data_IF_426040920539
#
_entry.id   IF_426040920539
#
_cell.length_a   1.000
_cell.length_b   1.000
_cell.length_c   1.000
_cell.angle_alpha   90.00
_cell.angle_beta   90.00
_cell.angle_gamma   90.00
#
_symmetry.space_group_name_H-M   'P 1'
#
loop_
_entity.id
_entity.type
_entity.pdbx_description
1 polymer ?
#
# COMPACT_ATOMS: atom_id res chain seq x y z
N UNK A 1 -30.33 -3.28 27.83
CA UNK A 1 -29.87 -1.63 27.33
C UNK A 1 -28.47 -2.15 26.70
N UNK A 2 -29.16 -1.58 25.36
CA UNK A 2 -27.39 -2.13 24.34
C UNK A 2 -26.84 -0.30 24.43
N UNK A 3 -25.49 -0.17 24.86
CA UNK A 3 -25.21 1.26 24.37
C UNK A 3 -25.38 1.78 23.11
N UNK A 4 -25.68 3.08 22.83
CA UNK A 4 -25.76 3.69 21.55
C UNK A 4 -24.44 3.31 20.81
N UNK A 5 -24.57 3.04 19.49
CA UNK A 5 -23.36 2.90 18.39
C UNK A 5 -22.09 3.78 18.75
N UNK A 6 -22.76 5.10 19.07
CA UNK A 6 -20.77 6.06 19.00
C UNK A 6 -20.17 5.94 19.95
N UNK A 7 -20.87 5.04 21.26
CA UNK A 7 -20.38 5.27 22.44
C UNK A 7 -19.07 3.88 22.57
N UNK A 8 -19.93 3.34 21.66
CA UNK A 8 -19.37 1.75 21.50
C UNK A 8 -17.92 1.74 20.72
N UNK A 9 -18.41 2.76 19.92
CA UNK A 9 -17.13 3.09 18.83
C UNK A 9 -16.38 4.14 19.86
N UNK A 10 -16.57 4.90 20.22
CA UNK A 10 -15.25 5.68 21.00
C UNK A 10 -14.64 5.24 21.98
N UNK A 11 -14.75 4.19 22.79
CA UNK A 11 -14.42 3.32 23.63
C UNK A 11 -13.60 2.16 22.93
N UNK A 12 -14.09 2.07 21.74
CA UNK A 12 -12.89 1.29 21.15
C UNK A 12 -11.92 1.93 20.45
N UNK A 13 -12.27 2.85 20.16
CA UNK A 13 -10.99 4.15 20.35
C UNK A 13 -10.02 4.74 20.94
N UNK A 14 -10.99 4.80 22.08
CA UNK A 14 -10.21 5.40 23.23
C UNK A 14 -8.86 3.85 24.16
N UNK A 15 -9.66 2.31 24.16
CA UNK A 15 -8.50 1.41 23.78
C UNK A 15 -7.63 1.44 23.34
N UNK A 16 -7.71 1.12 21.83
CA UNK A 16 -6.92 1.64 20.74
C UNK A 16 -5.64 2.42 20.83
N UNK A 17 -5.96 3.60 21.73
CA UNK A 17 -5.26 4.31 21.88
C UNK A 17 -4.09 3.84 22.97
N UNK A 18 -4.86 4.12 23.96
CA UNK A 18 -3.85 2.59 24.86
C UNK A 18 -3.14 2.23 24.84
N UNK A 19 -3.85 1.35 24.17
CA UNK A 19 -2.67 0.06 23.47
C UNK A 19 -1.81 0.52 22.57
N UNK A 20 -1.69 1.70 21.50
CA UNK A 20 -0.64 2.27 21.04
C UNK A 20 0.12 3.09 21.91
N UNK A 21 -0.58 3.52 22.80
CA UNK A 21 0.73 4.26 24.07
C UNK A 21 1.31 3.30 24.96
N UNK A 22 1.00 1.70 25.14
CA UNK A 22 1.72 0.84 25.88
C UNK A 22 2.47 0.20 24.80
N UNK A 23 2.19 0.09 23.00
CA UNK A 23 2.98 -0.38 22.33
C UNK A 23 4.42 0.32 21.74
N UNK A 24 4.41 1.55 22.21
CA UNK A 24 5.31 2.79 21.90
C UNK A 24 5.98 2.92 23.08
N UNK A 25 5.26 2.57 24.27
CA UNK A 25 6.44 2.35 25.64
C UNK A 25 7.75 1.35 25.66
N UNK A 26 6.49 0.07 25.15
CA UNK A 26 7.08 -1.15 24.83
C UNK A 26 8.43 -1.17 23.37
N UNK A 27 8.25 -0.66 22.91
CA UNK A 27 9.62 -0.06 21.76
C UNK A 27 10.58 1.03 21.98
N UNK A 28 10.17 1.52 22.97
CA UNK A 28 11.11 2.55 23.71
C UNK A 28 12.24 1.74 24.76
N UNK A 29 11.27 0.88 25.38
CA UNK A 29 11.98 0.06 26.34
C UNK A 29 12.94 -0.93 25.87
N UNK A 30 12.53 -1.41 24.86
CA UNK A 30 13.31 -2.32 23.57
C UNK A 30 14.41 -1.56 23.37
N UNK A 31 14.94 -0.34 23.18
CA UNK A 31 15.90 0.34 22.44
C UNK A 31 17.07 0.44 23.66
N UNK A 32 16.51 -0.21 25.17
CA UNK A 32 17.70 0.10 25.88
C UNK A 32 18.40 -1.00 26.42
N UNK A 33 19.29 -1.40 27.42
CA UNK A 33 19.49 -2.65 27.39
C UNK A 33 19.09 -3.03 28.77
N UNK A 34 18.51 -4.29 28.04
CA UNK A 34 17.32 -4.93 29.27
C UNK A 34 18.48 -6.28 29.42
N UNK A 35 17.98 -7.10 30.70
CA UNK A 35 18.27 -7.98 30.55
C UNK A 35 17.35 -9.15 29.98
N UNK A 36 17.95 -10.68 29.56
CA UNK A 36 16.85 -11.54 28.64
C UNK A 36 15.64 -11.60 29.25
N UNK A 37 15.18 -11.62 30.71
CA UNK A 37 14.11 -11.65 31.12
C UNK A 37 13.63 -10.65 31.20
N UNK A 38 14.66 -9.30 30.98
CA UNK A 38 13.24 -8.13 30.32
C UNK A 38 12.82 -8.10 29.49
N UNK A 39 13.62 -8.43 28.34
CA UNK A 39 13.29 -8.55 26.90
C UNK A 39 12.23 -9.45 26.46
N UNK A 40 12.37 -10.52 27.30
CA UNK A 40 11.23 -11.55 27.08
C UNK A 40 9.74 -10.57 27.53
N UNK A 41 9.96 -10.03 29.16
CA UNK A 41 9.08 -9.44 29.41
C UNK A 41 8.08 -8.63 28.75
N UNK A 42 9.40 -6.88 28.01
CA UNK A 42 8.66 -6.55 27.17
C UNK A 42 8.19 -7.10 26.00
N UNK A 43 9.06 -8.17 25.53
CA UNK A 43 8.03 -8.54 23.92
C UNK A 43 6.47 -9.32 24.61
N UNK A 44 6.50 -9.73 25.92
CA UNK A 44 4.89 -10.39 26.07
C UNK A 44 3.98 -8.89 26.64
N UNK A 45 4.31 -8.23 27.11
CA UNK A 45 3.62 -7.24 27.58
C UNK A 45 2.93 -6.54 25.34
N UNK A 46 4.04 -6.47 24.83
CA UNK A 46 3.69 -5.91 23.65
C UNK A 46 2.83 -6.47 22.38
N UNK A 47 2.97 -8.32 23.12
CA UNK A 47 2.55 -8.84 22.15
C UNK A 47 0.76 -9.11 22.66
N UNK A 48 1.02 -8.81 24.00
CA UNK A 48 -0.51 -8.36 25.34
C UNK A 48 -1.48 -7.18 24.41
N UNK A 49 -0.79 -6.37 24.32
CA UNK A 49 -0.71 -5.36 23.82
C UNK A 49 -1.27 -4.82 22.35
N UNK A 50 -0.84 -5.68 21.69
CA UNK A 50 -1.69 -5.96 20.41
C UNK A 50 -2.77 -6.90 19.87
N UNK A 51 -2.87 -8.08 20.66
CA UNK A 51 -3.57 -8.80 20.39
C UNK A 51 -4.76 -7.97 20.98
N UNK A 52 -4.93 -7.08 22.32
CA UNK A 52 -6.06 -6.63 22.72
C UNK A 52 -6.29 -5.24 21.35
N UNK A 53 -5.52 -4.75 20.89
CA UNK A 53 -5.97 -4.12 19.43
C UNK A 53 -6.66 -4.95 18.62
N UNK A 54 -6.23 -5.79 18.12
CA UNK A 54 -6.50 -6.96 17.11
C UNK A 54 -7.99 -7.32 17.49
N UNK A 55 -8.30 -7.46 18.89
CA UNK A 55 -9.74 -8.12 19.24
C UNK A 55 -10.65 -7.02 18.99
N UNK A 56 -10.24 -5.73 19.33
CA UNK A 56 -11.38 -4.88 19.46
C UNK A 56 -11.57 -4.15 18.32
N UNK A 57 -10.32 -3.99 17.20
CA UNK A 57 -10.61 -4.12 15.54
C UNK A 57 -11.32 -4.57 14.74
N UNK A 58 -11.04 -6.08 15.23
CA UNK A 58 -12.20 -6.94 14.29
C UNK A 58 -13.39 -6.92 14.90
N UNK A 59 -13.97 -6.88 16.48
CA UNK A 59 -15.03 -6.25 17.20
C UNK A 59 -15.97 -5.32 16.36
N UNK A 60 -15.33 -4.07 15.87
CA UNK A 60 -15.88 -2.99 15.71
C UNK A 60 -15.98 -2.73 14.19
N UNK A 61 -15.20 -3.83 13.59
CA UNK A 61 -15.18 -4.13 11.88
C UNK A 61 -16.21 -5.46 11.78
N UNK A 62 -16.34 -6.11 12.12
CA UNK A 62 -17.77 -6.93 12.58
C UNK A 62 -19.04 -6.11 12.77
N UNK A 63 -19.05 -5.65 13.87
CA UNK A 63 -20.00 -4.73 14.30
C UNK A 63 -20.36 -3.89 12.96
N UNK A 64 -19.61 -3.41 12.40
CA UNK A 64 -20.05 -2.35 11.18
C UNK A 64 -20.75 -2.83 9.80
N UNK A 65 -19.76 -4.36 9.45
CA UNK A 65 -20.26 -5.41 8.62
C UNK A 65 -21.49 -5.69 9.30
N UNK A 66 -22.03 -6.12 10.13
CA UNK A 66 -23.40 -6.59 10.13
C UNK A 66 -24.34 -5.42 10.40
N UNK A 67 -24.41 -4.20 10.13
CA UNK A 67 -25.33 -3.42 10.62
C UNK A 67 -25.15 -2.54 8.85
N UNK A 68 -24.31 -2.33 8.29
CA UNK A 68 -23.92 -1.96 7.01
C UNK A 68 -23.46 -2.51 5.84
N UNK A 69 -23.29 -3.81 6.19
CA UNK A 69 -22.65 -4.48 5.14
C UNK A 69 -21.04 -4.37 5.06
N UNK A 70 -20.47 -5.02 4.49
CA UNK A 70 -19.00 -4.98 4.00
C UNK A 70 -18.69 -3.30 3.16
N UNK A 71 -18.19 -3.07 2.89
CA UNK A 71 -17.98 -1.59 2.58
C UNK A 71 -16.56 -1.71 2.08
N UNK A 72 -16.28 -1.53 1.26
CA UNK A 72 -14.43 -1.57 0.14
C UNK A 72 -14.29 -0.15 -0.53
N UNK A 73 -13.09 -0.22 0.16
CA UNK A 73 -12.47 0.67 -0.28
C UNK A 73 -11.25 0.43 -1.87
N UNK A 74 -12.02 0.66 -2.69
CA UNK A 74 -11.18 0.27 -4.03
C UNK A 74 -10.28 0.74 -4.46
N UNK A 75 -8.70 0.90 -4.18
CA UNK A 75 -7.59 1.13 -4.96
C UNK A 75 -6.86 0.51 -5.42
N UNK A 76 -5.92 0.98 -7.15
CA UNK A 76 -5.22 -0.07 -7.31
C UNK A 76 -3.75 -0.84 -6.44
N UNK A 77 -4.05 -2.28 -6.15
CA UNK A 77 -3.41 -2.90 -5.24
C UNK A 77 -2.11 -4.07 -6.14
N UNK A 78 -0.66 -3.63 -6.16
CA UNK A 78 0.22 -4.88 -6.53
C UNK A 78 -0.28 -6.08 -5.64
N UNK A 79 -0.60 -7.06 -6.83
CA UNK A 79 -1.29 -8.15 -5.26
C UNK A 79 0.35 -9.32 -4.84
N UNK A 80 1.44 -9.02 -5.71
CA UNK A 80 2.68 -9.67 -5.14
C UNK A 80 3.02 -8.52 -3.44
N UNK A 81 2.81 -7.65 -3.45
CA UNK A 81 3.27 -6.89 -2.39
C UNK A 81 1.93 -6.97 -1.23
N UNK A 82 0.42 -7.38 -1.75
CA UNK A 82 0.08 -8.15 -0.31
C UNK A 82 0.59 -9.40 0.13
N UNK A 83 1.34 -10.17 -0.43
CA UNK A 83 2.21 -11.27 0.32
C UNK A 83 2.68 -11.29 0.78
N UNK A 84 3.87 -10.39 0.28
CA UNK A 84 4.87 -9.62 0.93
C UNK A 84 4.85 -9.57 2.39
N UNK A 85 3.89 -8.47 2.38
CA UNK A 85 3.27 -7.65 4.07
C UNK A 85 2.57 -8.93 4.72
N UNK A 86 1.93 -9.90 3.98
CA UNK A 86 1.44 -11.07 4.87
C UNK A 86 2.67 -11.84 5.59
N UNK A 87 3.75 -12.34 4.47
CA UNK A 87 4.99 -13.00 5.17
C UNK A 87 5.70 -11.70 6.30
N UNK A 88 5.62 -10.63 5.91
CA UNK A 88 6.14 -9.24 7.15
C UNK A 88 5.87 -9.90 8.91
N UNK A 89 4.11 -9.80 8.43
CA UNK A 89 3.31 -9.62 9.43
C UNK A 89 3.27 -10.88 10.40
N UNK A 90 3.29 -12.30 9.42
CA UNK A 90 3.10 -13.73 9.81
C UNK A 90 4.12 -14.11 10.66
N UNK A 91 5.57 -14.06 9.50
CA UNK A 91 6.73 -14.78 9.81
C UNK A 91 7.31 -14.77 11.26
N UNK A 92 7.21 -13.50 12.22
CA UNK A 92 7.41 -13.56 13.81
C UNK A 92 6.69 -14.43 14.48
N UNK A 93 5.40 -13.92 14.20
CA UNK A 93 4.12 -14.75 15.04
C UNK A 93 3.90 -16.35 14.99
N UNK A 94 3.94 -16.41 13.71
CA UNK A 94 4.40 -17.98 13.35
C UNK A 94 5.74 -19.07 13.89
N UNK A 95 7.00 -17.82 14.05
CA UNK A 95 7.87 -18.63 14.77
C UNK A 95 8.13 -18.68 16.19
N UNK A 96 7.30 -17.89 16.70
CA UNK A 96 6.80 -17.51 18.20
C UNK A 96 6.48 -18.95 18.94
N UNK A 97 5.46 -19.50 17.79
CA UNK A 97 4.65 -20.50 18.34
C UNK A 97 5.34 -21.82 17.48
N UNK A 98 6.61 -21.38 17.10
CA UNK A 98 6.77 -23.02 16.49
C UNK A 98 6.88 -23.69 15.06
N UNK A 99 5.94 -22.62 14.52
CA UNK A 99 5.44 -22.63 13.03
C UNK A 99 6.32 -22.40 11.82
N UNK A 100 6.70 -22.92 11.14
CA UNK A 100 7.24 -22.13 9.87
C UNK A 100 6.44 -21.85 8.85
N UNK A 101 5.95 -20.84 8.43
CA UNK A 101 5.14 -20.05 7.84
C UNK A 101 6.05 -19.94 6.36
N UNK A 102 5.59 -20.49 4.84
CA UNK A 102 6.13 -20.42 3.73
C UNK A 102 5.21 -19.68 3.24
N UNK A 103 5.00 -18.75 2.37
CA UNK A 103 4.63 -17.88 1.46
C UNK A 103 5.15 -17.54 0.31
N UNK A 104 3.80 -17.79 -0.84
CA UNK A 104 4.06 -17.64 -2.26
C UNK A 104 3.23 -17.07 -2.94
N UNK A 105 3.87 -16.28 -4.23
CA UNK A 105 3.04 -16.00 -4.94
C UNK A 105 3.22 -16.27 -6.66
N UNK A 106 2.21 -16.95 -7.00
CA UNK A 106 2.18 -17.37 -8.54
C UNK A 106 1.25 -16.16 -8.86
N UNK A 107 1.66 -15.61 -10.14
CA UNK A 107 1.24 -14.76 -11.39
C UNK A 107 2.42 -13.88 -11.55
N UNK A 108 2.05 -12.98 -12.67
CA UNK A 108 3.19 -11.95 -12.71
C UNK A 108 3.33 -11.05 -11.74
N UNK A 109 4.47 -11.06 -11.69
CA UNK A 109 5.19 -9.54 -10.51
C UNK A 109 4.53 -8.67 -10.17
N UNK A 110 4.21 -8.23 -11.57
CA UNK A 110 3.18 -6.58 -12.04
C UNK A 110 2.11 -6.92 -11.98
N UNK A 111 1.01 -7.82 -11.51
CA UNK A 111 -0.01 -8.30 -11.70
C UNK A 111 -0.80 -7.06 -10.17
N UNK A 112 -1.81 -6.17 -10.80
CA UNK A 112 -2.52 -5.24 -10.00
C UNK A 112 -3.83 -4.90 -10.35
N UNK A 113 -4.78 -5.11 -9.60
CA UNK A 113 -6.15 -5.15 -9.56
C UNK A 113 -6.46 -4.29 -8.68
N UNK A 114 -8.08 -3.42 -9.21
CA UNK A 114 -9.12 -2.45 -7.96
C UNK A 114 -9.36 -3.39 -6.97
N UNK A 115 -8.57 -3.45 -5.82
CA UNK A 115 -9.07 -4.02 -4.27
C UNK A 115 -9.12 -2.74 -3.30
N UNK A 116 -9.27 -3.34 -1.89
CA UNK A 116 -9.81 -3.37 -0.83
C UNK A 116 -8.17 -3.77 -0.22
N UNK A 117 -6.90 -3.10 -0.12
CA UNK A 117 -5.76 -3.73 0.55
C UNK A 117 -6.09 -4.82 1.72
N UNK A 118 -6.47 -3.67 2.47
CA UNK A 118 -7.12 -3.74 4.14
C UNK A 118 -8.33 -5.25 4.25
N UNK A 119 -8.97 -5.31 3.63
CA UNK A 119 -9.75 -6.07 3.35
C UNK A 119 -9.33 -7.60 2.92
N UNK A 120 -8.39 -7.62 1.67
CA UNK A 120 -7.60 -8.79 1.34
C UNK A 120 -6.46 -9.46 2.44
N UNK A 121 -6.03 -8.57 2.98
CA UNK A 121 -5.03 -9.02 4.01
C UNK A 121 -5.94 -9.30 5.60
N UNK A 122 -7.11 -8.73 5.76
CA UNK A 122 -8.02 -9.35 6.64
C UNK A 122 -8.25 -10.63 6.62
N UNK A 123 -8.47 -10.93 4.95
CA UNK A 123 -8.46 -12.52 4.50
C UNK A 123 -7.74 -13.00 4.90
N UNK A 124 -6.61 -12.64 4.50
CA UNK A 124 -5.57 -13.73 4.92
C UNK A 124 -5.00 -14.23 6.58
N UNK A 125 -5.03 -12.93 6.94
CA UNK A 125 -5.17 -12.70 8.87
C UNK A 125 -5.88 -13.73 9.75
N UNK A 126 -7.10 -13.95 9.08
CA UNK A 126 -7.84 -15.29 9.44
C UNK A 126 -7.94 -16.14 9.36
N UNK A 127 -7.30 -16.59 8.04
CA UNK A 127 -7.18 -18.21 7.67
C UNK A 127 -6.08 -18.56 8.07
N UNK A 128 -4.71 -17.81 7.88
CA UNK A 128 -3.57 -17.63 8.52
C UNK A 128 -3.23 -18.26 10.63
N UNK A 129 -4.10 -17.13 10.68
CA UNK A 129 -4.50 -17.15 12.12
C UNK A 129 -5.01 -18.47 12.63
N UNK A 130 -6.16 -18.96 12.14
CA UNK A 130 -6.80 -20.60 12.35
C UNK A 130 -5.78 -21.77 12.33
N UNK A 131 -4.80 -21.85 11.21
CA UNK A 131 -4.02 -22.49 10.54
C UNK A 131 -2.86 -22.78 11.42
N UNK A 132 -2.21 -21.59 11.95
CA UNK A 132 -1.04 -21.43 12.74
C UNK A 132 -1.35 -21.88 13.99
N UNK A 133 -2.98 -21.40 14.57
CA UNK A 133 -2.52 -21.62 15.73
C UNK A 133 -3.32 -23.07 15.93
N UNK A 134 -3.70 -23.65 15.08
CA UNK A 134 -4.12 -25.06 15.31
C UNK A 134 -3.06 -25.93 14.87
N UNK A 135 -1.90 -25.68 14.05
CA UNK A 135 -0.50 -26.42 14.15
C UNK A 135 0.64 -26.56 14.83
N UNK A 136 0.43 -25.88 15.95
CA UNK A 136 1.49 -25.99 17.22
C UNK A 136 2.97 -26.26 16.74
N UNK A 137 3.26 -27.42 15.51
CA UNK A 137 4.44 -27.35 15.28
C UNK A 137 4.34 -27.43 14.00
N UNK A 138 5.46 -27.42 12.78
CA UNK A 138 5.42 -27.97 11.81
C UNK A 138 5.45 -26.59 10.69
N UNK A 139 5.04 -26.68 9.41
CA UNK A 139 4.86 -25.80 8.38
C UNK A 139 3.18 -25.46 8.02
N UNK A 140 3.04 -24.21 7.74
CA UNK A 140 1.88 -23.79 7.29
C UNK A 140 1.71 -23.10 6.10
N UNK A 141 1.14 -22.99 4.80
CA UNK A 141 1.82 -22.67 3.41
C UNK A 141 0.07 -21.44 3.22
N UNK A 142 0.75 -20.85 2.89
CA UNK A 142 0.26 -19.89 2.65
C UNK A 142 0.30 -19.13 1.33
N UNK A 143 -0.31 -19.62 0.14
CA UNK A 143 -0.38 -19.22 -1.34
C UNK A 143 -1.30 -18.07 -1.98
N UNK A 144 -0.76 -17.29 -2.88
CA UNK A 144 -1.89 -16.51 -3.92
C UNK A 144 -1.63 -16.83 -5.23
N UNK A 145 -2.50 -17.29 -6.05
CA UNK A 145 -2.28 -17.13 -7.11
C UNK A 145 -3.12 -16.14 -7.98
N UNK A 146 -2.75 -15.17 -8.78
CA UNK A 146 -3.40 -14.45 -9.96
C UNK A 146 -3.16 -14.42 -11.19
N UNK A 147 -4.59 -14.76 -11.77
CA UNK A 147 -4.71 -15.32 -13.09
C UNK A 147 -5.76 -13.70 -13.68
N UNK A 148 -4.83 -13.03 -14.56
CA UNK A 148 -5.94 -12.14 -15.29
C UNK A 148 -6.71 -12.82 -16.63
N UNK A 149 -7.93 -12.65 -16.63
CA UNK A 149 -9.07 -13.24 -16.99
C UNK A 149 -9.90 -11.89 -17.93
N UNK A 150 -10.80 -12.12 -18.93
CA UNK A 150 -11.87 -11.43 -19.40
C UNK A 150 -12.58 -10.09 -18.60
N UNK A 151 -13.00 -10.83 -17.36
CA UNK A 151 -13.37 -10.14 -16.57
C UNK A 151 -12.77 -9.45 -15.74
N UNK A 152 -11.51 -9.54 -15.42
CA UNK A 152 -10.81 -8.54 -14.24
C UNK A 152 -9.71 -9.70 -14.09
N UNK A 153 -9.78 -9.56 -12.79
CA UNK A 153 -8.19 -10.74 -11.62
C UNK A 153 -8.71 -11.99 -11.17
N UNK A 154 -8.41 -12.85 -10.98
CA UNK A 154 -8.82 -13.69 -10.31
C UNK A 154 -7.90 -14.18 -9.85
N UNK A 155 -8.36 -14.16 -8.60
CA UNK A 155 -7.63 -14.35 -7.05
C UNK A 155 -7.62 -15.28 -6.70
N UNK A 156 -6.67 -16.99 -6.64
CA UNK A 156 -7.08 -17.99 -5.90
C UNK A 156 -5.90 -17.64 -4.32
N UNK A 157 -6.64 -17.85 -3.36
CA UNK A 157 -5.63 -18.05 -1.91
C UNK A 157 -5.90 -19.18 -1.21
N UNK A 158 -4.38 -19.58 -1.37
CA UNK A 158 -5.05 -21.10 -0.66
C UNK A 158 -3.69 -21.11 0.68
N UNK A 159 -4.29 -21.56 1.96
CA UNK A 159 -3.98 -21.76 3.20
C UNK A 159 -3.34 -23.48 3.54
N UNK A 160 -2.71 -24.03 3.17
CA UNK A 160 -2.22 -25.26 3.80
C UNK A 160 -1.85 -25.58 5.18
N UNK A 161 -3.00 -26.06 6.29
CA UNK A 161 -2.28 -26.11 7.51
C UNK A 161 -2.83 -27.35 7.96
N UNK A 162 -3.09 -28.20 9.39
CA UNK A 162 -3.40 -29.30 9.63
C UNK A 162 -5.04 -29.24 9.52
N UNK A 163 -5.06 -30.96 9.31
CA UNK A 163 -6.26 -31.25 9.10
C UNK A 163 -7.19 -30.89 10.17
N UNK A 164 -8.58 -30.41 9.68
CA UNK A 164 -9.41 -29.46 11.26
C UNK A 164 -10.68 -30.17 10.70
N UNK A 165 -10.60 -31.36 11.74
CA UNK A 165 -12.29 -32.48 11.57
C UNK A 165 -13.13 -31.65 11.85
N UNK A 166 -13.08 -30.25 11.97
CA UNK A 166 -14.27 -29.55 12.43
C UNK A 166 -15.10 -28.77 11.07
N UNK A 167 -14.56 -28.65 10.02
CA UNK A 167 -15.56 -28.35 8.91
C UNK A 167 -16.65 -28.62 8.24
N UNK A 168 -17.08 -30.03 8.43
CA UNK A 168 -17.68 -30.82 8.14
C UNK A 168 -19.30 -30.82 8.53
N UNK A 169 -20.59 -30.32 8.06
CA UNK A 169 -21.59 -29.88 8.51
C UNK A 169 -22.07 -29.17 9.12
N UNK A 170 -21.39 -28.52 9.92
CA UNK A 170 -21.76 -27.48 11.73
C UNK A 170 -21.90 -26.10 10.54
N UNK A 171 -23.02 -25.29 11.01
CA UNK A 171 -23.36 -24.12 11.22
C UNK A 171 -22.08 -23.10 10.97
N UNK A 172 -21.62 -22.13 10.44
CA UNK A 172 -21.20 -21.36 11.05
C UNK A 172 -20.79 -20.58 12.78
N UNK A 173 -22.13 -20.47 13.13
CA UNK A 173 -21.91 -19.59 14.51
C UNK A 173 -21.00 -21.20 15.74
N UNK A 174 -21.70 -22.31 14.89
CA UNK A 174 -21.12 -23.50 15.78
C UNK A 174 -19.65 -23.42 15.41
N UNK A 175 -19.09 -23.69 14.50
CA UNK A 175 -17.95 -23.26 13.91
C UNK A 175 -17.19 -22.46 14.89
N UNK A 176 -17.47 -20.89 14.73
CA UNK A 176 -16.85 -20.17 15.30
C UNK A 176 -16.72 -20.40 16.79
N UNK A 177 -17.94 -20.66 17.67
CA UNK A 177 -17.74 -20.98 18.91
C UNK A 177 -16.25 -21.99 19.14
N UNK A 178 -16.89 -23.59 18.03
CA UNK A 178 -15.38 -24.35 18.37
C UNK A 178 -13.99 -23.97 17.98
N UNK A 179 -13.75 -23.01 17.42
CA UNK A 179 -12.16 -22.03 17.26
C UNK A 179 -12.27 -20.69 18.16
N UNK A 180 -13.01 -20.43 18.82
CA UNK A 180 -12.85 -19.74 19.93
C UNK A 180 -12.61 -20.67 21.14
N UNK A 181 -13.15 -21.84 21.42
CA UNK A 181 -12.40 -23.05 22.68
C UNK A 181 -11.73 -23.27 22.72
N UNK A 182 -10.82 -23.67 21.43
CA UNK A 182 -9.50 -24.00 21.31
C UNK A 182 -8.75 -23.18 20.33
N UNK A 183 -8.82 -22.01 20.25
CA UNK A 183 -7.56 -21.53 19.73
C UNK A 183 -7.96 -19.81 20.45
N UNK A 184 -9.05 -19.82 21.19
CA UNK A 184 -8.68 -18.00 21.61
C UNK A 184 -9.90 -17.16 20.76
N UNK A 185 -10.40 -16.15 21.42
CA UNK A 185 -11.78 -15.25 20.97
C UNK A 185 -10.73 -14.00 19.51
N UNK A 186 -9.32 -14.19 19.65
CA UNK A 186 -8.68 -12.92 18.85
C UNK A 186 -8.86 -14.20 17.27
N UNK A 187 -8.64 -15.25 17.14
CA UNK A 187 -8.85 -16.35 16.19
C UNK A 187 -9.98 -16.35 15.73
N UNK A 188 -10.97 -16.89 16.50
CA UNK A 188 -12.22 -17.15 16.35
C UNK A 188 -12.89 -15.66 15.49
N UNK A 189 -12.69 -14.34 15.82
CA UNK A 189 -12.91 -13.05 15.53
C UNK A 189 -12.07 -12.74 14.10
N UNK A 190 -10.90 -13.14 14.11
CA UNK A 190 -10.22 -12.96 12.79
C UNK A 190 -10.94 -14.11 11.32
N UNK A 191 -10.86 -15.35 12.29
CA UNK A 191 -11.72 -16.34 10.73
C UNK A 191 -13.38 -16.07 10.68
N UNK A 192 -13.93 -15.28 11.56
CA UNK A 192 -15.44 -14.78 10.84
C UNK A 192 -15.09 -13.67 10.36
N UNK A 193 -14.43 -12.85 10.50
CA UNK A 193 -13.86 -11.50 10.13
C UNK A 193 -13.83 -11.41 8.46
N UNK A 194 -12.71 -12.72 8.31
CA UNK A 194 -12.32 -13.16 6.84
C UNK A 194 -13.36 -14.01 5.91
N UNK A 195 -14.23 -14.38 6.50
CA UNK A 195 -15.46 -15.27 6.09
C UNK A 195 -16.14 -14.20 5.37
N UNK A 196 -16.84 -13.23 6.26
CA UNK A 196 -17.46 -12.00 6.25
C UNK A 196 -17.27 -10.77 4.99
N UNK A 197 -15.68 -10.44 5.03
CA UNK A 197 -14.89 -9.61 4.02
C UNK A 197 -14.93 -10.84 2.71
N UNK A 198 -14.84 -11.51 2.89
CA UNK A 198 -15.06 -12.59 1.56
C UNK A 198 -15.77 -12.43 1.00
N UNK A 199 -16.86 -12.93 1.61
CA UNK A 199 -18.47 -13.12 1.10
C UNK A 199 -19.25 -11.36 0.51
N UNK A 200 -18.64 -10.39 1.60
CA UNK A 200 -18.97 -9.24 0.67
C UNK A 200 -18.22 -8.73 -0.60
N UNK A 201 -16.91 -9.21 -0.81
CA UNK A 201 -16.36 -9.15 -1.89
C UNK A 201 -17.02 -10.45 -2.91
N UNK A 202 -18.16 -11.14 -2.74
CA UNK A 202 -18.40 -12.52 -3.60
C UNK A 202 -17.45 -13.24 -3.82
N UNK A 203 -16.66 -13.68 -2.86
CA UNK A 203 -15.40 -14.60 -2.79
C UNK A 203 -16.13 -15.61 -2.19
N UNK A 204 -15.95 -16.68 -2.98
CA UNK A 204 -15.88 -18.33 -2.03
C UNK A 204 -14.84 -18.64 -1.64
N UNK A 205 -15.15 -19.70 -0.66
CA UNK A 205 -15.09 -20.64 0.16
C UNK A 205 -14.60 -22.16 0.20
N UNK A 206 -13.73 -22.96 0.35
CA UNK A 206 -13.90 -24.26 -0.04
C UNK A 206 -12.30 -25.07 0.76
N UNK A 207 -13.08 -25.82 1.44
CA UNK A 207 -11.85 -27.07 2.04
C UNK A 207 -11.73 -28.17 1.12
N UNK A 208 -10.44 -28.10 0.92
CA UNK A 208 -9.74 -29.26 0.26
C UNK A 208 -9.17 -30.07 1.07
N UNK A 209 -9.38 -31.57 1.09
CA UNK A 209 -9.02 -32.82 1.77
C UNK A 209 -7.75 -33.05 1.18
N UNK A 210 -6.53 -32.78 2.15
CA UNK A 210 -5.15 -32.96 1.38
C UNK A 210 -4.84 -35.05 1.92
N UNK A 211 -3.72 -35.28 1.18
CA UNK A 211 -3.29 -36.60 1.21
C UNK A 211 -2.37 -35.92 2.88
N UNK A 212 -2.73 -37.32 3.47
CA UNK A 212 -1.79 -37.49 5.12
C UNK A 212 -2.84 -35.92 6.17
N UNK A 213 -2.11 -35.61 6.79
CA UNK A 213 -3.11 -35.17 8.17
C UNK A 213 -2.91 -33.11 7.72
N UNK A 214 -3.12 -33.41 6.69
CA UNK A 214 -3.08 -31.93 6.02
C UNK A 214 -4.92 -31.31 5.58
N UNK A 215 -4.83 -30.09 5.93
CA UNK A 215 -6.13 -29.55 4.82
C UNK A 215 -5.86 -28.53 4.34
N UNK A 216 -6.27 -27.64 2.71
CA UNK A 216 -6.15 -26.28 2.14
C UNK A 216 -7.36 -25.79 2.35
N UNK A 217 -7.45 -24.85 3.21
CA UNK A 217 -8.55 -23.99 2.66
C UNK A 217 -8.04 -23.14 2.01
N UNK A 218 -9.08 -22.76 0.62
CA UNK A 218 -8.97 -21.96 -0.64
C UNK A 218 -9.85 -21.36 -0.90
N UNK A 219 -9.63 -20.10 -1.25
CA UNK A 219 -10.90 -19.41 -1.36
C UNK A 219 -10.62 -18.58 -2.82
N UNK A 220 -11.50 -18.04 -3.20
CA UNK A 220 -11.69 -16.94 -4.53
C UNK A 220 -12.08 -15.79 -4.78
N UNK A 221 -12.00 -14.79 -5.30
CA UNK A 221 -12.26 -13.95 -5.44
C UNK A 221 -11.94 -13.35 -6.96
N UNK A 222 -12.93 -12.68 -7.42
CA UNK A 222 -12.83 -12.23 -8.45
C UNK A 222 -13.00 -10.43 -8.33
N UNK A 223 -11.07 -9.87 -8.73
CA UNK A 223 -11.31 -8.53 -8.70
C UNK A 223 -11.40 -7.29 -9.76
N UNK A 224 -11.78 -6.52 -9.79
CA UNK A 224 -11.89 -5.78 -11.09
C UNK A 224 -10.62 -5.11 -11.62
N UNK A 225 -10.41 -5.17 -12.71
CA UNK A 225 -9.69 -4.86 -13.67
C UNK A 225 -9.12 -3.62 -13.27
N UNK A 226 -7.91 -3.18 -13.06
CA UNK A 226 -7.60 -1.50 -12.94
C UNK A 226 -8.33 -0.98 -14.35
N UNK A 227 -9.29 -0.02 -13.81
CA UNK A 227 -9.81 0.42 -15.68
C UNK A 227 -8.56 1.53 -15.92
N UNK A 228 -8.32 0.73 -17.44
CA UNK A 228 -7.67 1.26 -17.98
C UNK A 228 -8.44 2.81 -18.13
N UNK A 229 -7.17 3.87 -17.66
CA UNK A 229 -7.33 4.96 -18.12
C UNK A 229 -7.75 5.46 -19.31
N UNK A 230 -8.77 5.80 -20.04
CA UNK A 230 -8.98 5.64 -21.13
C UNK A 230 -7.87 6.00 -22.24
N UNK A 231 -7.55 4.83 -22.56
CA UNK A 231 -6.55 4.92 -23.58
C UNK A 231 -5.84 6.18 -24.42
N UNK A 232 -4.55 7.05 -23.57
CA UNK A 232 -3.99 7.86 -24.42
C UNK A 232 -3.32 6.55 -25.05
N UNK A 233 -2.75 6.75 -26.64
CA UNK A 233 -2.42 5.21 -27.12
C UNK A 233 -1.53 4.75 -26.63
N UNK A 234 -1.41 3.65 -26.95
CA UNK A 234 -0.04 2.59 -25.95
C UNK A 234 1.09 2.61 -26.75
N UNK A 235 1.75 3.59 -26.75
CA UNK A 235 2.97 4.00 -27.15
C UNK A 235 4.38 3.92 -26.16
N UNK A 236 3.97 3.56 -25.38
CA UNK A 236 4.92 4.01 -24.24
C UNK A 236 5.10 3.35 -22.78
N UNK A 237 4.72 2.34 -22.69
CA UNK A 237 5.37 0.85 -21.51
C UNK A 237 6.31 0.14 -22.22
N UNK A 238 7.63 0.94 -21.30
CA UNK A 238 8.93 1.10 -21.49
C UNK A 238 9.57 1.83 -22.37
N UNK A 239 9.26 3.04 -23.03
CA UNK A 239 10.46 4.23 -22.89
C UNK A 239 10.77 4.92 -21.50
N UNK A 240 11.76 5.24 -21.50
CA UNK A 240 12.45 6.02 -20.59
C UNK A 240 11.61 7.43 -20.30
N UNK A 241 11.26 7.81 -19.49
CA UNK A 241 10.90 9.30 -19.34
C UNK A 241 11.38 10.02 -19.81
N UNK A 242 10.60 10.83 -20.72
CA UNK A 242 11.62 12.14 -21.16
C UNK A 242 11.68 13.25 -20.74
N UNK A 243 13.08 14.17 -20.69
CA UNK A 243 12.68 15.11 -19.32
C UNK A 243 13.09 16.52 -19.71
N UNK A 244 12.43 17.89 -20.08
CA UNK A 244 13.11 18.74 -20.14
C UNK A 244 13.44 19.08 -19.02
N UNK A 245 14.68 19.72 -18.95
CA UNK A 245 15.91 20.58 -17.99
C UNK A 245 16.05 22.31 -18.33
N UNK A 246 15.42 22.52 -17.80
CA UNK A 246 15.81 24.28 -17.63
C UNK A 246 16.27 24.66 -16.88
N UNK A 247 17.58 26.10 -17.16
CA UNK A 247 18.43 26.20 -16.16
C UNK A 247 18.97 27.34 -16.95
N UNK A 248 19.64 28.64 -16.67
CA UNK A 248 20.44 29.58 -17.60
C UNK A 248 21.49 29.32 -17.14
N UNK A 249 21.81 28.25 -16.60
CA UNK A 249 23.52 27.74 -16.61
C UNK A 249 23.84 26.59 -16.85
N UNK A 250 24.36 26.49 -18.26
CA UNK A 250 25.37 25.15 -18.77
C UNK A 250 25.42 24.12 -17.63
N UNK A 251 26.28 24.14 -17.10
CA UNK A 251 26.51 23.51 -15.94
C UNK A 251 25.77 23.04 -14.71
N UNK A 252 24.69 23.83 -14.62
CA UNK A 252 23.58 22.97 -13.74
C UNK A 252 22.66 22.19 -14.90
N UNK A 253 22.37 22.79 -16.16
CA UNK A 253 22.15 21.94 -17.22
C UNK A 253 22.69 20.52 -17.17
N UNK A 254 23.95 20.71 -17.72
CA UNK A 254 25.04 19.07 -17.39
C UNK A 254 24.41 17.88 -16.35
N UNK A 255 24.81 18.54 -15.08
CA UNK A 255 24.84 17.99 -13.61
C UNK A 255 23.15 17.75 -13.88
N UNK A 256 22.48 18.32 -14.00
CA UNK A 256 20.63 17.69 -13.94
C UNK A 256 20.35 16.50 -15.33
N UNK A 257 20.81 16.99 -16.41
CA UNK A 257 20.61 16.05 -17.23
C UNK A 257 21.78 14.68 -17.13
N UNK A 258 23.22 15.01 -16.78
CA UNK A 258 23.53 13.51 -16.18
C UNK A 258 22.78 12.95 -15.01
N UNK A 259 21.73 13.53 -14.04
CA UNK A 259 21.42 12.72 -12.95
C UNK A 259 20.32 11.96 -13.15
N UNK A 260 19.53 12.64 -14.93
CA UNK A 260 18.38 12.03 -15.39
C UNK A 260 18.89 10.71 -15.98
N UNK A 261 19.86 10.79 -16.52
CA UNK A 261 20.45 9.52 -17.44
C UNK A 261 20.59 8.74 -16.13
N UNK A 262 21.49 8.85 -15.19
CA UNK A 262 21.98 7.60 -14.65
C UNK A 262 20.35 7.26 -13.68
N UNK A 263 19.19 7.65 -13.75
CA UNK A 263 17.61 6.97 -13.32
C UNK A 263 17.17 6.82 -15.03
N UNK A 264 17.98 6.15 -15.65
CA UNK A 264 17.01 5.66 -16.69
C UNK A 264 16.34 6.25 -18.10
N UNK A 265 16.41 7.63 -17.60
CA UNK A 265 15.61 9.11 -18.09
C UNK A 265 16.30 9.39 -19.33
N UNK A 266 15.92 10.17 -20.50
CA UNK A 266 16.23 10.57 -21.51
C UNK A 266 15.68 12.52 -21.15
N UNK A 267 16.47 13.07 -21.94
CA UNK A 267 16.60 14.44 -21.11
C UNK A 267 16.94 15.48 -22.86
N UNK A 268 15.77 16.55 -22.50
CA UNK A 268 16.45 17.72 -23.25
C UNK A 268 16.51 18.79 -22.84
N UNK A 269 16.81 20.11 -22.72
CA UNK A 269 17.06 21.07 -22.34
C UNK A 269 17.13 22.28 -22.72
N UNK A 270 16.35 23.40 -21.74
CA UNK A 270 16.64 24.80 -22.26
C UNK A 270 16.92 26.02 -21.71
N UNK A 271 17.26 27.02 -21.95
CA UNK A 271 18.23 28.19 -21.35
C UNK A 271 17.67 29.30 -20.44
N UNK A 272 15.98 29.22 -20.95
CA UNK A 272 15.24 30.12 -20.28
C UNK A 272 13.73 29.70 -20.62
N UNK A 273 12.84 30.77 -19.77
CA UNK A 273 11.01 29.53 -19.99
C UNK A 273 10.79 30.51 -20.82
N UNK A 274 11.47 31.11 -22.40
CA UNK A 274 10.53 31.58 -22.94
C UNK A 274 10.49 29.88 -23.85
N UNK A 275 12.28 29.54 -24.07
CA UNK A 275 12.30 28.22 -24.94
C UNK A 275 12.07 27.09 -23.94
N UNK A 276 11.20 27.09 -22.23
CA UNK A 276 10.57 26.28 -21.93
C UNK A 276 9.28 25.80 -22.39
N UNK A 277 8.44 26.94 -22.70
CA UNK A 277 7.30 27.15 -22.88
C UNK A 277 6.86 26.07 -24.38
N UNK A 278 7.55 26.90 -25.18
CA UNK A 278 8.14 26.50 -26.57
C UNK A 278 8.29 24.94 -27.04
N UNK A 279 9.42 24.65 -25.97
CA UNK A 279 9.29 23.15 -26.11
C UNK A 279 8.18 22.44 -25.51
N UNK A 280 7.37 22.48 -24.58
CA UNK A 280 6.62 22.28 -23.92
C UNK A 280 5.40 21.76 -24.42
N UNK A 281 5.29 22.43 -25.70
CA UNK A 281 3.86 22.98 -26.58
C UNK A 281 3.82 21.59 -27.73
N UNK A 282 5.56 20.69 -27.84
CA UNK A 282 5.70 19.35 -28.35
C UNK A 282 5.47 18.42 -27.81
N UNK A 283 4.05 18.38 -26.91
CA UNK A 283 3.86 17.45 -25.71
C UNK A 283 4.40 16.08 -25.53
N UNK A 284 6.22 16.31 -25.96
CA UNK A 284 6.59 14.94 -26.04
C UNK A 284 7.48 14.47 -24.33
N UNK A 285 7.61 15.49 -23.11
CA UNK A 285 7.84 15.77 -22.23
C UNK A 285 7.25 15.05 -21.46
N UNK A 286 7.51 14.34 -20.67
CA UNK A 286 6.95 13.22 -18.94
C UNK A 286 7.02 14.15 -18.29
N UNK A 287 8.68 15.39 -17.61
CA UNK A 287 8.62 16.02 -16.94
C UNK A 287 9.10 17.17 -17.32
N UNK A 288 9.32 18.25 -16.22
CA UNK A 288 9.65 19.70 -16.58
C UNK A 288 10.33 19.66 -15.39
N UNK A 289 12.06 19.61 -15.19
CA UNK A 289 12.39 20.48 -14.20
C UNK A 289 13.10 21.84 -14.57
N UNK A 290 11.89 22.72 -14.10
CA UNK A 290 12.39 24.07 -14.18
C UNK A 290 13.08 24.86 -13.05
N UNK A 291 14.42 25.62 -13.51
CA UNK A 291 14.99 26.90 -12.68
C UNK A 291 13.71 27.46 -12.06
N UNK A 292 13.84 28.18 -11.09
CA UNK A 292 12.96 29.40 -10.76
C UNK A 292 13.61 30.97 -11.28
N UNK A 293 14.82 30.86 -11.18
CA UNK A 293 15.62 32.32 -11.31
C UNK A 293 16.60 32.31 -12.79
N UNK A 294 15.26 32.55 -13.70
CA UNK A 294 16.48 32.59 -15.16
C UNK A 294 16.03 34.06 -15.57
N UNK A 295 16.82 34.73 -16.86
CA UNK A 295 16.63 35.97 -17.70
C UNK A 295 15.34 35.57 -18.53
N UNK A 296 15.11 36.78 -19.27
CA UNK A 296 13.99 36.74 -20.02
C UNK A 296 12.54 36.38 -19.09
N UNK A 297 12.08 35.60 -18.90
CA UNK A 297 11.50 34.42 -18.43
C UNK A 297 11.93 33.66 -17.45
N UNK A 298 10.90 34.41 -16.07
CA UNK A 298 11.56 33.17 -14.94
C UNK A 298 10.78 31.76 -14.60
N UNK A 299 11.06 31.53 -14.08
CA UNK A 299 10.36 29.77 -13.93
C UNK A 299 8.76 29.69 -13.76
N UNK A 300 8.36 30.71 -12.98
CA UNK A 300 7.29 30.73 -12.08
C UNK A 300 5.68 31.30 -13.36
N UNK A 301 6.85 32.43 -14.14
CA UNK A 301 6.08 32.61 -15.19
C UNK A 301 5.76 31.79 -16.49
N UNK A 302 6.72 30.78 -16.19
CA UNK A 302 7.03 30.20 -17.57
C UNK A 302 5.54 28.82 -16.87
N UNK A 303 5.89 28.71 -15.91
CA UNK A 303 5.00 27.07 -15.29
C UNK A 303 3.41 28.29 -16.04
N UNK A 304 3.49 29.28 -15.58
CA UNK A 304 1.77 29.89 -16.13
C UNK A 304 1.67 29.84 -17.11
N UNK A 305 2.08 29.81 -18.11
CA UNK A 305 1.92 29.83 -19.02
C UNK A 305 1.79 28.34 -19.73
N UNK A 306 2.74 27.33 -19.75
CA UNK A 306 2.55 25.96 -19.54
C UNK A 306 1.26 25.58 -19.02
N UNK A 307 0.86 25.89 -17.84
CA UNK A 307 -0.44 25.36 -17.40
C UNK A 307 -1.88 26.01 -18.34
N UNK A 308 -1.50 27.29 -19.01
CA UNK A 308 -2.71 27.84 -19.86
C UNK A 308 -2.43 27.23 -21.29
N UNK A 309 -1.85 26.17 -21.41
CA UNK A 309 -1.73 25.29 -22.80
C UNK A 309 -2.81 23.97 -22.77
N UNK A 310 -3.66 23.70 -23.69
CA UNK A 310 -4.55 22.69 -23.56
C UNK A 310 -4.13 21.33 -23.83
N UNK A 311 -4.82 20.93 -22.90
CA UNK A 311 -4.53 18.97 -23.01
C UNK A 311 -3.91 18.65 -21.84
N UNK A 312 -3.07 17.63 -22.50
CA UNK A 312 -1.69 16.78 -21.60
C UNK A 312 -0.59 17.89 -21.68
N UNK A 313 -0.22 19.08 -22.31
CA UNK A 313 0.75 19.48 -22.22
C UNK A 313 0.96 20.67 -21.37
N UNK A 314 -0.41 20.89 -20.80
CA UNK A 314 -0.76 21.68 -19.39
C UNK A 314 -0.77 21.13 -18.31
N UNK A 315 -0.90 19.98 -18.21
CA UNK A 315 -1.07 19.14 -17.46
C UNK A 315 0.80 18.51 -16.73
N UNK A 316 1.70 18.73 -17.35
CA UNK A 316 2.94 18.05 -17.43
C UNK A 316 3.32 18.59 -16.13
N UNK A 317 4.16 17.33 -15.17
CA UNK A 317 4.21 17.57 -14.00
C UNK A 317 5.47 18.35 -13.98
N UNK A 318 5.64 20.02 -13.10
CA UNK A 318 6.62 20.74 -12.98
C UNK A 318 7.67 20.62 -11.81
N UNK A 319 8.35 20.28 -11.70
CA UNK A 319 9.36 20.42 -10.78
C UNK A 319 10.15 21.94 -10.61
N UNK A 320 10.41 22.44 -9.58
CA UNK A 320 10.95 23.45 -9.57
C UNK A 320 12.33 23.02 -8.91
N UNK A 321 13.26 23.63 -9.43
CA UNK A 321 14.91 23.51 -9.23
C UNK A 321 15.16 25.34 -8.40
N UNK A 322 15.64 25.36 -7.09
CA UNK A 322 15.37 26.52 -6.65
C UNK A 322 16.75 26.11 -5.43
N UNK A 323 17.80 27.45 -5.12
CA UNK A 323 18.59 27.67 -4.54
C UNK A 323 18.58 27.83 -2.77
N UNK A 324 16.82 27.93 -2.74
CA UNK A 324 16.19 28.36 -1.54
C UNK A 324 14.68 27.30 -1.33
N UNK A 325 15.17 26.62 -0.41
CA UNK A 325 13.57 25.64 -0.48
C UNK A 325 12.91 25.81 0.59
N UNK A 326 12.86 27.68 0.95
CA UNK A 326 11.61 27.81 2.66
C UNK A 326 10.44 27.60 2.20
N UNK A 327 9.81 27.20 3.45
CA UNK A 327 8.45 27.21 3.01
C UNK A 327 7.78 27.92 2.58
N UNK A 328 7.94 29.07 2.51
CA UNK A 328 6.91 30.29 2.00
C UNK A 328 7.20 30.66 0.22
N UNK A 329 8.71 30.06 0.06
CA UNK A 329 9.02 29.89 -1.20
C UNK A 329 8.24 28.70 -1.93
N UNK A 330 7.78 27.70 -1.39
CA UNK A 330 7.71 26.41 -1.55
C UNK A 330 5.95 25.98 -1.98
N UNK A 331 5.33 27.16 -1.12
CA UNK A 331 4.03 27.61 -1.29
C UNK A 331 3.65 28.33 -2.37
N UNK A 332 4.36 29.85 -2.89
CA UNK A 332 4.10 30.08 -4.06
C UNK A 332 4.55 29.51 -5.29
N UNK A 333 5.63 28.63 -5.35
CA UNK A 333 5.76 27.60 -6.49
C UNK A 333 4.45 26.93 -6.87
N UNK A 334 3.97 26.17 -5.77
CA UNK A 334 2.69 25.12 -6.12
C UNK A 334 1.75 25.80 -5.81
N UNK A 335 1.44 26.71 -5.54
CA UNK A 335 0.51 27.70 -6.06
C UNK A 335 0.41 28.45 -7.65
N UNK A 336 1.88 28.58 -8.32
CA UNK A 336 2.07 28.73 -9.67
C UNK A 336 1.58 27.37 -10.57
N UNK A 337 1.36 26.40 -9.90
CA UNK A 337 0.85 24.87 -10.45
C UNK A 337 2.36 24.06 -10.82
N UNK A 338 3.10 24.04 -10.16
CA UNK A 338 4.03 22.94 -10.03
C UNK A 338 4.19 21.78 -8.82
N UNK A 339 4.75 20.58 -9.16
CA UNK A 339 4.22 19.46 -8.23
C UNK A 339 4.97 19.53 -7.67
N UNK A 340 6.02 19.72 -7.57
CA UNK A 340 7.23 19.32 -6.48
C UNK A 340 8.69 20.86 -6.25
N UNK A 341 9.28 20.70 -5.23
CA UNK A 341 10.28 21.06 -5.54
C UNK A 341 11.89 20.53 -5.04
N UNK A 342 12.83 20.85 -5.51
CA UNK A 342 14.10 20.47 -5.40
C UNK A 342 15.26 21.35 -4.88
N UNK A 343 15.75 21.22 -4.18
CA UNK A 343 16.70 22.33 -3.81
C UNK A 343 18.16 22.00 -4.46
N UNK A 344 19.10 22.90 -4.93
CA UNK A 344 20.48 23.18 -5.39
C UNK A 344 21.50 23.39 -4.26
N UNK A 345 22.52 22.53 -4.07
CA UNK A 345 22.83 21.69 -5.42
C UNK A 345 22.07 20.51 -5.42
N UNK A 346 21.34 19.93 -5.94
CA UNK A 346 20.72 18.63 -6.48
C UNK A 346 21.35 17.46 -6.01
N UNK A 347 20.59 17.08 -5.54
CA UNK A 347 21.28 15.67 -4.37
C UNK A 347 20.46 14.37 -5.09
N UNK A 348 21.14 13.38 -5.88
CA UNK A 348 20.46 12.60 -6.15
C UNK A 348 19.41 11.80 -5.90
N UNK A 349 19.40 11.67 -4.57
CA UNK A 349 18.02 11.02 -3.34
C UNK A 349 17.09 11.52 -3.60
N UNK A 350 17.23 13.30 -3.33
CA UNK A 350 16.40 14.48 -3.51
C UNK A 350 15.39 14.28 -5.03
N UNK A 351 16.23 14.13 -5.84
CA UNK A 351 16.35 14.80 -7.51
C UNK A 351 15.13 12.90 -7.88
N UNK A 352 15.50 11.93 -7.36
CA UNK A 352 15.06 10.35 -7.97
C UNK A 352 13.77 10.17 -6.47
N UNK A 353 13.50 11.11 -5.41
CA UNK A 353 12.17 10.85 -5.23
C UNK A 353 11.20 11.89 -5.48
N UNK A 354 11.78 12.91 -6.39
CA UNK A 354 10.70 14.21 -6.83
C UNK A 354 10.17 13.28 -8.25
N UNK A 355 11.22 12.90 -9.11
CA UNK A 355 10.70 12.31 -9.91
C UNK A 355 9.77 10.87 -9.86
N UNK A 356 9.76 10.36 -9.12
CA UNK A 356 8.95 9.26 -8.57
C UNK A 356 7.79 9.67 -7.95
N UNK A 357 7.33 10.92 -7.58
CA UNK A 357 6.37 11.01 -7.00
C UNK A 357 5.72 11.84 -8.25
N UNK A 358 6.16 12.74 -9.12
CA UNK A 358 5.50 13.22 -10.05
C UNK A 358 5.38 12.46 -11.48
N UNK A 359 6.40 11.42 -11.54
CA UNK A 359 6.14 10.36 -12.60
C UNK A 359 4.62 9.56 -12.60
N UNK A 360 4.59 9.11 -11.03
CA UNK A 360 3.15 8.51 -10.38
C UNK A 360 1.99 8.41 -10.85
N UNK A 361 1.01 8.11 -11.18
CA UNK A 361 0.09 8.58 -11.63
C UNK A 361 -0.81 8.71 -10.93
N UNK A 362 -0.48 8.24 -9.70
CA UNK A 362 -1.37 8.74 -8.35
C UNK A 362 -1.32 9.43 -7.67
N UNK A 363 -0.35 10.47 -7.89
CA UNK A 363 0.00 11.95 -7.18
C UNK A 363 -0.62 13.35 -7.68
N UNK A 364 -1.59 12.80 -8.69
CA UNK A 364 -2.32 14.18 -9.28
C UNK A 364 -3.16 14.76 -8.92
N UNK A 365 -3.72 13.96 -7.32
CA UNK A 365 -5.28 14.31 -7.25
C UNK A 365 -5.09 15.25 -6.22
N UNK A 366 -3.89 15.44 -5.27
CA UNK A 366 -4.15 16.28 -3.94
C UNK A 366 -3.71 17.68 -3.94
N UNK A 367 -3.79 18.39 -5.40
CA UNK A 367 -3.77 19.87 -5.59
C UNK A 367 -5.09 20.68 -5.98
N UNK A 368 -6.32 20.14 -5.51
CA UNK A 368 -7.43 20.88 -6.11
C UNK A 368 -8.42 20.66 -5.10
N UNK A 369 -8.37 20.93 -3.98
CA UNK A 369 -9.49 20.77 -2.61
C UNK A 369 -9.11 22.16 -2.02
#
# INVERSE_FOLDING_TARGET
MSLPEFLTERVAAEIRQQMDGVLALTKQLGRQRLTADGEACVASVAEAAASVSRIISAGVDLKSMVAGGVTLELEPVVLREVMDEVQERWQPRAASTGVTLLVSFDGDPGAAAMADRKRLLQVFDGFIGEAVGAQGRGAVEAGLTAVVVAEGVRLEGRIRGPRDTGWDGQDLEQRIRNIEARLGLEVALGAMLARRVLAGMNGQVRKEANAGASDTVAFEILLAAIPEAVEAPAEDAGRAAHILVVDDNATNRMVAQSLVEMFDCTSESAEDGEEAVEAAQSGRFDLILMDIRMPRMDGIAATRAIRALPGRVGAVPIIALTANADPEDAESYLAAGMNGVVEKPMKPEHLLLALQQALDPGSSSAAAA
#
